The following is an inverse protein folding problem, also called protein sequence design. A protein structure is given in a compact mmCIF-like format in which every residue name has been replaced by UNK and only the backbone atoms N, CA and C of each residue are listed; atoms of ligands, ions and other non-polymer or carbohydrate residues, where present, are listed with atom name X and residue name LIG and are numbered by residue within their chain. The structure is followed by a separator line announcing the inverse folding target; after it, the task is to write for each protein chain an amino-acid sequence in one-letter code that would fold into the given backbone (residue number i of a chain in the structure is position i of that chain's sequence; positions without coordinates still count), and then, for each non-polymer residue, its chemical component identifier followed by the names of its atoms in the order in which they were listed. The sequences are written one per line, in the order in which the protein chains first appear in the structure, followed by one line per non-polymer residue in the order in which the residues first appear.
data_IF_425526024225
#
_entry.id   IF_425526024225
#
_cell.length_a   1.000
_cell.length_b   1.000
_cell.length_c   1.000
_cell.angle_alpha   90.00
_cell.angle_beta   90.00
_cell.angle_gamma   90.00
#
_symmetry.space_group_name_H-M   'P 1'
#
loop_
_entity.id
_entity.type
_entity.pdbx_description
1 polymer ?
#
# COMPACT_ATOMS: atom_id res chain seq x y z
N UNK A 1 -5.69 11.09 20.90
CA UNK A 1 -4.58 10.11 20.80
C UNK A 1 -4.26 9.91 18.91
N UNK A 2 -4.31 10.97 18.23
CA UNK A 2 -4.40 11.13 16.87
C UNK A 2 -2.44 10.98 16.09
N UNK A 3 -2.09 9.56 16.60
CA UNK A 3 -0.35 9.54 16.07
C UNK A 3 -0.58 8.78 14.46
N UNK A 4 0.08 8.88 13.96
CA UNK A 4 -0.36 8.50 12.68
C UNK A 4 0.99 7.00 12.76
N UNK A 5 -0.02 6.07 12.17
CA UNK A 5 0.82 4.51 12.30
C UNK A 5 0.60 3.86 11.25
N UNK A 6 1.77 2.59 10.91
CA UNK A 6 2.04 2.27 9.68
C UNK A 6 1.75 0.56 10.21
N UNK A 7 0.94 -0.34 9.55
CA UNK A 7 1.53 -1.79 9.71
C UNK A 7 1.90 -2.08 8.18
N UNK A 8 3.03 -3.13 8.63
CA UNK A 8 3.67 -3.54 7.56
C UNK A 8 4.28 -5.27 7.58
N UNK A 9 4.00 -5.82 6.98
CA UNK A 9 4.65 -7.13 6.59
C UNK A 9 3.94 -8.15 6.08
N UNK A 10 4.09 -9.27 5.96
CA UNK A 10 3.89 -10.64 5.14
C UNK A 10 2.54 -11.16 5.87
N UNK A 11 1.26 -10.67 5.47
CA UNK A 11 0.35 -11.25 5.81
C UNK A 11 -0.15 -12.63 5.35
N UNK A 12 0.78 -13.52 4.94
CA UNK A 12 0.08 -14.87 4.06
C UNK A 12 -1.03 -15.04 2.86
N UNK A 13 -1.49 -13.80 3.18
CA UNK A 13 -2.93 -13.53 2.48
C UNK A 13 -3.17 -12.58 1.32
N UNK A 14 -4.04 -12.49 -0.17
CA UNK A 14 -3.34 -12.02 -1.23
C UNK A 14 -5.07 -11.10 -0.84
N UNK A 15 -5.44 -9.95 -1.22
CA UNK A 15 -6.78 -9.36 -1.21
C UNK A 15 -7.90 -9.47 -2.34
N UNK A 16 -7.43 -9.22 -3.92
CA UNK A 16 -7.67 -9.77 -4.82
C UNK A 16 -7.49 -11.10 -6.04
N UNK A 17 -8.06 -11.84 -6.13
CA UNK A 17 -7.56 -12.95 -7.50
C UNK A 17 -6.61 -12.60 -8.17
N UNK A 18 -6.53 -11.14 -8.68
CA UNK A 18 -5.49 -10.90 -9.23
C UNK A 18 -4.01 -10.58 -8.95
N UNK A 19 -3.88 -10.70 -7.97
CA UNK A 19 -3.16 -10.63 -6.87
C UNK A 19 -2.40 -12.04 -6.92
N UNK A 20 -2.92 -12.91 -7.65
CA UNK A 20 -2.34 -14.52 -8.22
C UNK A 20 -2.02 -14.63 -9.38
N UNK A 21 -0.59 -15.29 -9.16
CA UNK A 21 -0.45 -15.77 -10.86
C UNK A 21 -0.09 -17.00 -10.81
N UNK A 22 -0.89 -17.98 -11.40
CA UNK A 22 -0.55 -19.23 -11.71
C UNK A 22 -1.84 -20.05 -10.47
N UNK A 23 -2.04 -21.31 -10.76
CA UNK A 23 -3.25 -22.50 -9.78
C UNK A 23 -2.70 -21.89 -8.02
N UNK A 24 -3.74 -21.16 -7.56
CA UNK A 24 -3.56 -21.13 -6.28
C UNK A 24 -4.77 -22.22 -5.17
N UNK A 25 -4.68 -22.67 -4.21
CA UNK A 25 -5.78 -23.81 -3.66
C UNK A 25 -6.56 -23.06 -2.94
N UNK A 26 -7.66 -23.07 -1.95
CA UNK A 26 -8.84 -22.44 -1.29
C UNK A 26 -7.99 -21.16 -0.77
N UNK A 27 -7.92 -19.66 -1.38
CA UNK A 27 -7.58 -19.17 -0.88
C UNK A 27 -8.88 -17.83 -0.45
N UNK A 28 -9.77 -18.33 -1.09
CA UNK A 28 -11.18 -17.20 -0.97
C UNK A 28 -11.50 -16.68 0.15
N UNK A 29 -11.91 -17.76 1.65
CA UNK A 29 -11.88 -17.66 3.03
C UNK A 29 -10.95 -16.62 3.94
N UNK A 30 -9.70 -16.82 3.48
CA UNK A 30 -8.41 -16.43 4.15
C UNK A 30 -8.80 -14.69 3.60
N UNK A 31 -9.11 -14.40 2.19
CA UNK A 31 -9.04 -13.12 1.70
C UNK A 31 -9.96 -12.81 2.28
N UNK A 32 -11.15 -13.33 2.18
CA UNK A 32 -12.51 -12.66 3.02
C UNK A 32 -12.24 -11.81 4.62
N UNK A 33 -11.66 -12.78 4.81
CA UNK A 33 -11.36 -12.71 6.01
C UNK A 33 -10.72 -11.32 6.94
N UNK A 34 -9.33 -11.53 6.01
CA UNK A 34 -8.84 -10.47 6.20
C UNK A 34 -8.90 -8.85 5.86
N UNK A 35 -9.96 -9.14 4.37
CA UNK A 35 -10.62 -7.82 3.81
C UNK A 35 -11.37 -7.20 4.84
N UNK A 36 -11.95 -7.95 5.78
CA UNK A 36 -13.10 -7.71 6.85
C UNK A 36 -12.04 -7.16 8.18
N UNK A 37 -10.87 -7.46 8.66
CA UNK A 37 -10.32 -7.42 9.30
C UNK A 37 -9.58 -5.98 8.75
N UNK A 38 -8.91 -5.74 7.77
CA UNK A 38 -9.15 -4.45 7.18
C UNK A 38 -10.08 -3.04 7.54
N UNK A 39 -11.26 -3.41 6.75
CA UNK A 39 -12.09 -2.61 6.86
C UNK A 39 -12.83 -2.27 8.93
N UNK A 40 -12.88 -3.47 9.34
CA UNK A 40 -13.10 -3.53 10.72
C UNK A 40 -12.17 -2.76 12.29
N UNK A 41 -10.85 -3.04 11.51
CA UNK A 41 -9.73 -1.70 11.87
C UNK A 41 -9.93 -0.64 11.39
N UNK A 42 -10.63 -0.25 10.38
CA UNK A 42 -10.31 1.06 10.20
C UNK A 42 -8.93 1.35 9.13
N UNK A 43 -7.97 0.07 8.70
CA UNK A 43 -6.47 0.53 8.40
C UNK A 43 -6.86 1.15 6.80
N UNK A 44 -6.54 1.55 5.97
CA UNK A 44 -6.52 2.14 4.40
C UNK A 44 -4.95 1.41 4.70
N UNK A 45 -4.80 0.72 2.93
CA UNK A 45 -4.39 -0.28 2.01
C UNK A 45 -3.15 1.24 1.66
N UNK A 46 -2.33 1.08 1.54
CA UNK A 46 -1.58 2.05 0.30
C UNK A 46 -1.39 1.53 -0.73
N UNK A 47 -0.92 2.40 -2.09
CA UNK A 47 -1.11 1.92 -2.94
C UNK A 47 0.00 1.13 -3.30
N UNK A 48 0.87 0.12 -3.87
CA UNK A 48 1.88 -0.57 -4.51
C UNK A 48 2.30 -0.14 -5.62
N UNK A 49 3.55 0.32 -5.85
CA UNK A 49 4.28 0.68 -7.09
C UNK A 49 4.99 -0.37 -7.12
N UNK A 50 5.63 -0.91 -8.27
CA UNK A 50 6.86 -1.56 -8.75
C UNK A 50 6.52 -2.79 -8.94
N UNK A 51 6.92 -3.83 -8.39
CA UNK A 51 6.87 -5.29 -8.40
C UNK A 51 5.55 -5.51 -7.81
N UNK A 52 4.51 -5.99 -8.90
CA UNK A 52 3.05 -6.51 -8.72
C UNK A 52 2.66 -7.97 -7.69
N UNK A 53 4.37 -8.88 -7.71
CA UNK A 53 4.00 -9.90 -6.67
C UNK A 53 5.19 -9.48 -6.08
N UNK A 54 5.03 -9.85 -4.35
CA UNK A 54 6.29 -9.82 -2.98
C UNK A 54 6.80 -11.18 -3.20
N UNK A 55 5.70 -12.11 -3.42
CA UNK A 55 6.42 -14.06 -3.09
C UNK A 55 6.43 -14.38 -4.51
N UNK A 56 7.62 -14.64 -5.06
CA UNK A 56 7.48 -15.67 -6.47
C UNK A 56 8.28 -16.89 -6.22
N UNK A 57 7.36 -17.74 -6.09
CA UNK A 57 7.45 -19.60 -5.69
C UNK A 57 8.60 -19.89 -7.50
N UNK A 58 9.86 -19.73 -6.69
CA UNK A 58 10.74 -19.64 -7.90
C UNK A 58 10.96 -21.58 -7.69
N UNK A 59 9.93 -22.10 -7.77
CA UNK A 59 9.81 -23.59 -8.41
C UNK A 59 10.90 -24.00 -9.57
N UNK A 60 11.27 -24.60 -9.96
CA UNK A 60 11.52 -25.63 -11.28
C UNK A 60 11.08 -25.63 -11.95
N UNK A 61 9.73 -26.72 -11.63
CA UNK A 61 8.54 -26.93 -12.26
C UNK A 61 7.63 -26.07 -12.91
N UNK A 62 7.49 -26.39 -13.79
CA UNK A 62 6.35 -25.19 -15.07
C UNK A 62 5.04 -24.50 -14.57
N UNK A 63 5.25 -24.33 -13.33
CA UNK A 63 4.14 -23.85 -12.47
C UNK A 63 4.47 -22.76 -11.06
N UNK A 64 5.36 -21.61 -11.84
CA UNK A 64 5.59 -20.52 -11.07
C UNK A 64 4.30 -19.98 -10.55
N UNK A 65 3.97 -20.07 -9.58
CA UNK A 65 3.23 -19.41 -8.35
C UNK A 65 3.73 -18.05 -7.71
N UNK A 66 3.01 -17.03 -8.36
CA UNK A 66 3.08 -15.85 -7.78
C UNK A 66 2.10 -15.23 -6.88
N UNK A 67 2.16 -14.52 -5.41
CA UNK A 67 1.73 -13.90 -4.78
C UNK A 67 2.16 -12.51 -4.45
N UNK A 68 0.99 -11.87 -4.13
CA UNK A 68 1.39 -10.18 -3.37
C UNK A 68 1.11 -10.25 -2.03
N UNK A 69 1.49 -10.88 -1.09
CA UNK A 69 1.54 -11.14 0.18
C UNK A 69 1.70 -10.30 1.34
N UNK A 70 2.95 -9.37 0.79
CA UNK A 70 3.04 -8.04 1.84
C UNK A 70 2.91 -6.86 1.48
N UNK A 71 2.12 -5.68 2.18
CA UNK A 71 1.53 -4.57 2.35
C UNK A 71 1.71 -4.07 3.45
N UNK A 72 1.36 -2.47 2.99
CA UNK A 72 1.72 -1.37 3.90
C UNK A 72 0.42 -0.86 4.37
N UNK A 73 -0.02 -0.75 5.51
CA UNK A 73 -1.45 -0.54 5.78
C UNK A 73 -1.38 0.64 6.81
N UNK A 74 -2.34 1.33 7.01
CA UNK A 74 -2.39 2.92 7.76
C UNK A 74 -3.17 3.39 7.89
N UNK A 75 -3.41 4.44 9.30
CA UNK A 75 -4.55 4.60 9.72
C UNK A 75 -4.89 5.86 8.96
N UNK A 76 -6.13 7.15 9.30
CA UNK A 76 -6.58 7.78 8.43
C UNK A 76 -5.50 9.21 8.86
N UNK A 77 -5.07 9.17 10.21
CA UNK A 77 -4.15 10.09 10.91
C UNK A 77 -2.95 9.76 9.73
N UNK A 78 -2.04 9.21 9.25
CA UNK A 78 -0.84 9.15 8.23
C UNK A 78 -1.34 9.62 7.49
N UNK A 79 -2.57 9.45 6.90
CA UNK A 79 -3.10 10.03 5.43
C UNK A 79 -3.03 11.88 5.46
N UNK A 80 -3.80 11.98 6.25
CA UNK A 80 -3.96 13.76 6.62
C UNK A 80 -2.41 14.16 6.57
N UNK A 81 -1.23 13.37 6.86
CA UNK A 81 0.17 14.00 7.25
C UNK A 81 0.87 13.70 5.62
N UNK A 82 0.31 12.04 4.76
CA UNK A 82 1.02 12.13 3.75
C UNK A 82 0.03 11.49 2.94
N UNK A 83 -0.88 12.68 1.84
CA UNK A 83 -1.72 12.49 1.38
C UNK A 83 -1.38 11.54 -0.08
N UNK A 84 -0.50 11.76 -0.68
CA UNK A 84 -0.09 11.62 -2.06
C UNK A 84 1.54 10.21 -1.16
N UNK A 85 1.10 9.78 -0.52
CA UNK A 85 2.26 8.26 0.24
C UNK A 85 1.64 7.15 -1.09
N UNK A 86 3.01 6.14 -0.93
CA UNK A 86 2.46 4.78 -1.82
C UNK A 86 3.63 3.94 -1.37
N UNK A 87 3.71 2.91 -1.58
CA UNK A 87 5.08 2.36 -1.38
C UNK A 87 5.57 0.96 -2.52
N UNK A 88 7.11 1.54 -2.66
CA UNK A 88 7.89 0.35 -3.89
C UNK A 88 7.81 -0.97 -3.53
N UNK A 89 6.91 -1.83 -4.06
CA UNK A 89 7.78 -3.42 -3.77
C UNK A 89 8.64 -3.64 -5.28
N UNK A 90 10.45 -3.85 -4.40
CA UNK A 90 11.65 -3.48 -5.10
C UNK A 90 12.12 -5.10 -5.74
N UNK A 91 12.43 -5.26 -6.14
CA UNK A 91 13.03 -6.51 -6.81
C UNK A 91 13.87 -7.52 -6.34
N UNK A 92 13.22 -9.03 -5.64
CA UNK A 92 14.08 -9.33 -4.72
C UNK A 92 14.95 -10.56 -5.40
N UNK A 93 16.60 -10.16 -4.42
CA UNK A 93 17.72 -10.73 -5.29
C UNK A 93 18.08 -11.56 -4.32
N UNK A 94 17.44 -11.74 -2.90
CA UNK A 94 18.28 -12.95 -2.24
C UNK A 94 17.03 -13.62 -1.42
N UNK A 95 15.78 -13.00 -1.07
CA UNK A 95 15.28 -13.65 -0.79
C UNK A 95 13.83 -14.00 -1.69
N UNK A 96 13.10 -14.71 -1.05
CA UNK A 96 11.32 -15.22 -1.76
C UNK A 96 10.25 -14.03 -1.25
N UNK A 97 10.75 -12.71 -0.61
CA UNK A 97 9.72 -11.77 -0.36
C UNK A 97 10.19 -10.66 -1.34
N UNK A 98 10.00 -9.98 -1.51
CA UNK A 98 10.27 -8.50 -1.95
C UNK A 98 10.08 -7.20 -0.86
N UNK A 99 11.79 -6.73 -0.82
CA UNK A 99 11.28 -5.78 0.10
C UNK A 99 10.81 -4.43 -0.11
N UNK A 100 9.56 -3.81 0.92
CA UNK A 100 8.94 -2.82 0.33
C UNK A 100 9.43 -1.81 1.27
N UNK A 101 9.22 -0.48 0.59
CA UNK A 101 9.83 1.10 0.74
C UNK A 101 9.02 2.01 0.86
N UNK A 102 8.00 2.86 1.49
CA UNK A 102 7.24 3.78 1.79
C UNK A 102 7.89 4.90 1.38
N UNK A 103 7.08 5.53 0.38
CA UNK A 103 7.14 6.95 0.12
C UNK A 103 6.02 8.14 0.13
N UNK A 104 6.35 9.18 0.21
CA UNK A 104 5.68 10.24 0.16
C UNK A 104 6.22 11.56 0.97
N UNK A 105 5.35 12.43 0.53
CA UNK A 105 5.92 13.74 0.87
C UNK A 105 4.75 14.24 1.85
N UNK A 106 5.13 14.76 3.07
CA UNK A 106 4.58 15.44 3.79
C UNK A 106 3.60 16.52 3.37
N UNK A 107 1.96 16.64 3.99
CA UNK A 107 1.61 17.83 3.70
C UNK A 107 2.23 19.22 4.30
N UNK A 108 2.32 19.73 3.40
CA UNK A 108 3.12 21.10 3.75
C UNK A 108 1.84 21.99 4.27
N UNK A 109 1.77 21.84 5.49
CA UNK A 109 1.05 22.65 7.02
C UNK A 109 1.67 23.76 6.05
N UNK A 110 0.97 25.07 5.10
CA UNK A 110 1.50 26.13 4.96
C UNK A 110 0.44 27.02 5.83
N UNK A 111 0.93 27.56 6.63
CA UNK A 111 0.77 28.74 7.89
C UNK A 111 0.34 29.80 7.15
N UNK A 112 -0.68 30.19 7.08
CA UNK A 112 -1.78 31.38 6.45
C UNK A 112 -1.28 32.09 4.44
N UNK A 113 -2.16 32.18 4.50
CA UNK A 113 -2.46 33.25 3.50
C UNK A 113 -1.42 33.55 2.09
N UNK A 114 -2.19 33.23 0.72
CA UNK A 114 -2.32 34.47 -0.03
C UNK A 114 -3.68 34.54 -0.70
N UNK A 115 -4.14 35.26 -0.60
CA UNK A 115 -5.12 36.19 -0.85
C UNK A 115 -4.74 37.31 -1.68
N UNK A 116 -4.81 37.36 -3.06
CA UNK A 116 -4.46 38.13 -4.57
C UNK A 116 -5.55 38.84 -4.60
N UNK A 117 -5.90 39.73 -3.77
CA UNK A 117 -6.89 41.09 -3.84
C UNK A 117 -6.52 42.19 -5.21
N UNK A 118 -6.89 41.79 -6.45
CA UNK A 118 -7.03 42.20 -7.49
C UNK A 118 -7.84 43.56 -7.28
N UNK A 119 -6.90 44.75 -6.87
CA UNK A 119 -7.73 46.18 -7.29
C UNK A 119 -6.47 46.74 -7.98
N UNK A 120 -7.41 46.82 -9.63
CA UNK A 120 -7.28 47.55 -10.94
C UNK A 120 -7.75 49.37 -10.18
N UNK A 121 -7.00 49.65 -9.86
CA UNK A 121 -7.24 51.70 -9.77
C UNK A 121 -7.36 51.53 -10.85
N UNK A 122 -8.41 52.85 -10.95
CA UNK A 122 -8.98 53.32 -12.35
C UNK A 122 -7.80 54.03 -12.77
N UNK A 123 -8.18 54.67 -14.03
CA UNK A 123 -8.69 56.09 -13.98
C UNK A 123 -10.18 56.09 -14.98
#
# INVERSE_FOLDING_TARGET
MDIPWLVLGDFNTVVDMSEVCGTSGHIRLGMQEFLSCIVNTGLITLPMQGCAFTWPNRSDNDRSLWKCLDRMLVNDVWLSQWPNCYYLSLTPRTSNHSPLVACGEPSIQNGSMFRLDNYLAAP
#
